data_IF_898770708658
#
_entry.id   IF_898770708658
#
_cell.length_a   1.000
_cell.length_b   1.000
_cell.length_c   1.000
_cell.angle_alpha   90.00
_cell.angle_beta   90.00
_cell.angle_gamma   90.00
#
_symmetry.space_group_name_H-M   'P 1'
#
loop_
_entity.id
_entity.type
_entity.pdbx_description
1 polymer ?
#
# COMPACT_ATOMS: atom_id res chain seq x y z
N UNK A 1 -28.28 38.14 61.16
CA UNK A 1 -27.32 37.66 60.28
C UNK A 1 -27.39 36.41 59.56
N UNK A 2 -27.35 36.24 58.38
CA UNK A 2 -26.96 34.85 57.79
C UNK A 2 -25.39 34.80 57.17
N UNK A 3 -25.22 33.61 57.87
CA UNK A 3 -23.59 33.03 57.54
C UNK A 3 -23.73 32.14 55.97
N UNK A 4 -22.95 33.29 55.42
CA UNK A 4 -22.50 32.44 53.56
C UNK A 4 -21.53 31.40 53.86
N UNK A 5 -22.72 30.42 53.59
CA UNK A 5 -21.62 29.17 53.37
C UNK A 5 -20.88 29.42 52.32
N UNK A 6 -19.30 28.88 52.40
CA UNK A 6 -18.88 28.99 51.32
C UNK A 6 -18.34 27.63 51.19
N UNK A 7 -19.23 27.80 49.67
CA UNK A 7 -19.10 25.97 48.94
C UNK A 7 -18.29 26.00 48.48
N UNK A 8 -17.60 24.93 48.64
CA UNK A 8 -15.83 24.71 48.33
C UNK A 8 -15.68 24.79 46.58
N UNK A 9 -15.32 26.06 46.64
CA UNK A 9 -14.50 25.87 44.84
C UNK A 9 -13.00 25.01 44.65
N UNK A 10 -12.72 24.16 45.63
CA UNK A 10 -11.88 22.81 45.25
C UNK A 10 -13.07 21.67 44.14
N UNK A 11 -13.78 21.25 44.68
CA UNK A 11 -14.59 20.74 44.75
C UNK A 11 -15.38 20.30 42.92
N UNK A 12 -15.38 21.85 42.86
CA UNK A 12 -15.65 22.29 41.84
C UNK A 12 -14.97 22.37 40.34
N UNK A 13 -13.88 22.17 40.64
CA UNK A 13 -12.33 22.57 39.63
C UNK A 13 -11.84 21.30 39.60
N UNK A 14 -11.74 20.20 40.67
CA UNK A 14 -11.95 19.06 40.49
C UNK A 14 -12.50 18.05 39.14
N UNK A 15 -13.80 18.34 39.58
CA UNK A 15 -14.91 17.57 38.71
C UNK A 15 -14.95 18.27 37.48
N UNK A 16 -14.38 19.74 37.31
CA UNK A 16 -14.01 20.05 35.84
C UNK A 16 -12.98 19.78 34.90
N UNK A 17 -12.20 19.45 35.69
CA UNK A 17 -10.79 18.98 35.32
C UNK A 17 -10.92 17.24 35.05
N UNK A 18 -11.86 16.39 35.85
CA UNK A 18 -11.85 15.30 34.81
C UNK A 18 -12.60 14.86 34.15
N UNK A 19 -13.84 16.08 34.02
CA UNK A 19 -14.23 15.93 32.46
C UNK A 19 -13.69 16.50 31.70
N UNK A 20 -13.00 17.64 31.63
CA UNK A 20 -12.02 17.84 30.48
C UNK A 20 -11.03 16.56 29.83
N UNK A 21 -10.82 15.86 30.73
CA UNK A 21 -9.72 14.61 30.58
C UNK A 21 -10.74 13.52 30.16
N UNK A 22 -11.67 13.22 30.19
CA UNK A 22 -12.94 11.89 29.80
C UNK A 22 -13.21 12.73 28.52
N UNK A 23 -13.16 13.73 28.25
CA UNK A 23 -13.37 14.61 26.88
C UNK A 23 -12.21 14.35 25.99
N UNK A 24 -11.03 14.87 26.27
CA UNK A 24 -9.62 14.67 25.26
C UNK A 24 -9.38 12.79 25.33
N UNK A 25 -9.81 12.23 26.03
CA UNK A 25 -9.60 10.81 26.09
C UNK A 25 -10.35 10.22 25.01
N UNK A 26 -11.83 10.63 25.05
CA UNK A 26 -13.06 10.26 23.91
C UNK A 26 -12.28 11.04 22.13
N UNK A 27 -12.10 12.21 22.42
CA UNK A 27 -11.62 12.88 20.96
C UNK A 27 -10.51 11.99 20.78
N UNK A 28 -9.52 11.69 21.53
CA UNK A 28 -7.91 10.58 21.25
C UNK A 28 -8.60 9.43 20.58
N UNK A 29 -9.65 8.42 21.38
CA UNK A 29 -10.26 7.39 20.97
C UNK A 29 -10.94 8.01 19.50
N UNK A 30 -11.34 8.64 19.26
CA UNK A 30 -12.24 8.75 18.07
C UNK A 30 -11.35 9.37 17.06
N UNK A 31 -10.21 10.14 17.50
CA UNK A 31 -8.87 10.35 16.41
C UNK A 31 -8.31 9.55 16.05
N UNK A 32 -7.95 8.27 17.18
CA UNK A 32 -7.45 6.92 16.74
C UNK A 32 -7.91 5.94 15.89
N UNK A 33 -8.96 6.32 15.98
CA UNK A 33 -10.12 5.70 14.94
C UNK A 33 -9.34 6.07 13.26
N UNK A 34 -8.09 5.62 13.32
CA UNK A 34 -7.87 5.74 11.93
C UNK A 34 -8.24 5.16 11.08
N UNK A 35 -9.37 5.79 9.94
CA UNK A 35 -9.83 5.12 9.05
C UNK A 35 -9.66 3.44 8.83
N UNK A 36 -10.29 2.23 9.24
CA UNK A 36 -9.89 0.77 8.95
C UNK A 36 -10.35 1.29 7.35
N UNK A 37 -9.02 0.80 6.51
CA UNK A 37 -9.05 0.51 5.51
C UNK A 37 -9.71 -0.55 5.22
N UNK A 38 -11.00 -1.07 4.41
CA UNK A 38 -10.93 -2.70 3.91
C UNK A 38 -9.69 -2.68 2.74
N UNK A 39 -9.31 -4.26 3.00
CA UNK A 39 -8.64 -4.27 1.80
C UNK A 39 -9.24 -4.49 0.37
N UNK A 40 -8.76 -4.05 -0.98
CA UNK A 40 -9.74 -3.86 -2.15
C UNK A 40 -9.39 -5.62 -2.75
N UNK A 41 -9.11 -6.31 -2.61
CA UNK A 41 -9.04 -7.28 -3.28
C UNK A 41 -10.34 -8.16 -2.77
N UNK A 42 -11.39 -8.40 -3.86
CA UNK A 42 -12.65 -8.99 -4.06
C UNK A 42 -12.43 -10.36 -2.98
N UNK A 43 -13.18 -10.49 -2.02
CA UNK A 43 -13.63 -11.71 -0.95
C UNK A 43 -12.70 -11.54 -0.08
N UNK A 44 -11.56 -10.54 0.25
CA UNK A 44 -10.61 -10.40 1.84
C UNK A 44 -11.58 -9.58 2.62
N UNK A 45 -11.76 -9.52 4.07
CA UNK A 45 -12.87 -9.55 4.47
C UNK A 45 -11.99 -8.74 5.45
N UNK A 46 -10.88 -8.23 5.27
CA UNK A 46 -9.44 -7.95 6.41
C UNK A 46 -9.80 -6.40 6.83
N UNK A 47 -9.91 -5.60 7.36
CA UNK A 47 -9.89 -4.27 7.85
C UNK A 47 -8.53 -4.02 8.79
N UNK A 48 -7.57 -4.05 7.72
CA UNK A 48 -5.87 -3.52 8.06
C UNK A 48 -5.97 -1.77 8.58
N UNK A 49 -5.75 -1.72 9.91
CA UNK A 49 -5.03 -0.49 9.68
C UNK A 49 -3.61 -0.23 9.00
N UNK A 50 -3.27 -1.38 8.44
CA UNK A 50 -1.53 -1.32 7.64
C UNK A 50 -1.66 -1.99 6.31
N UNK A 51 -2.28 -1.63 5.82
CA UNK A 51 -2.90 -1.95 4.45
C UNK A 51 -1.46 -2.60 4.08
N UNK A 52 -1.05 -1.79 3.54
CA UNK A 52 0.80 -2.32 3.16
C UNK A 52 1.08 -3.42 3.65
N UNK A 53 1.08 -4.02 4.60
CA UNK A 53 1.51 -4.95 5.53
C UNK A 53 0.79 -6.18 5.22
N UNK A 54 -0.74 -5.70 4.96
CA UNK A 54 -1.69 -7.07 4.64
C UNK A 54 -1.30 -7.43 3.35
N UNK A 55 -1.24 -6.20 2.59
CA UNK A 55 -1.22 -6.48 0.75
C UNK A 55 0.02 -7.75 0.77
N UNK A 56 1.57 -7.57 1.44
CA UNK A 56 2.61 -8.13 1.09
C UNK A 56 2.55 -9.50 1.76
N UNK A 57 2.08 -9.52 3.02
CA UNK A 57 1.25 -10.85 3.60
C UNK A 57 0.74 -11.76 2.70
N UNK A 58 -0.81 -11.78 2.02
CA UNK A 58 -1.11 -11.82 2.05
C UNK A 58 -1.76 -12.13 -0.06
N UNK A 59 -1.63 -11.02 -0.38
CA UNK A 59 -1.66 -10.56 -1.71
C UNK A 59 -1.08 -10.16 -3.15
N UNK A 60 -0.11 -10.00 -2.68
CA UNK A 60 1.80 -9.75 -3.24
C UNK A 60 2.46 -10.74 -2.92
N UNK A 61 3.18 -10.79 -4.29
CA UNK A 61 4.65 -11.73 -4.02
C UNK A 61 5.55 -11.30 -3.17
N UNK A 62 6.15 -12.37 -2.58
CA UNK A 62 7.16 -11.54 -1.53
C UNK A 62 8.66 -11.30 -2.34
N UNK A 63 8.32 -11.40 -3.18
CA UNK A 63 9.95 -10.95 -4.25
C UNK A 63 9.93 -9.54 -4.68
N UNK A 64 8.41 -8.97 -3.94
CA UNK A 64 8.16 -7.35 -4.35
C UNK A 64 8.46 -6.32 -3.20
N UNK A 65 9.05 -7.26 -2.09
CA UNK A 65 9.28 -6.57 -1.09
C UNK A 65 10.60 -5.18 -1.33
N UNK A 66 10.24 -4.45 -0.17
CA UNK A 66 10.94 -3.09 -1.12
C UNK A 66 12.37 -3.54 0.33
N UNK A 67 12.49 -4.62 1.03
CA UNK A 67 13.34 -4.64 1.65
C UNK A 67 14.78 -5.65 1.17
N UNK A 68 14.07 -6.13 -0.15
CA UNK A 68 15.03 -6.87 -0.77
C UNK A 68 15.85 -6.28 -1.60
N UNK A 69 17.02 -6.08 -2.07
CA UNK A 69 18.17 -5.60 -2.84
C UNK A 69 17.78 -5.18 -4.63
N UNK A 70 17.77 -4.39 -4.62
CA UNK A 70 16.87 -3.66 -5.84
C UNK A 70 18.63 -3.99 -6.68
N UNK A 71 19.29 -4.70 -6.51
CA UNK A 71 20.28 -4.46 -7.58
C UNK A 71 20.58 -5.93 -7.95
N UNK A 72 20.21 -6.85 -7.07
CA UNK A 72 19.78 -8.32 -7.58
C UNK A 72 19.62 -8.85 -9.36
N UNK A 73 20.08 -8.79 -9.92
CA UNK A 73 19.58 -9.11 -11.26
C UNK A 73 18.29 -10.45 -11.31
N UNK A 74 18.81 -11.55 -10.30
CA UNK A 74 18.10 -12.78 -10.15
C UNK A 74 16.51 -12.15 -10.10
N UNK A 75 16.96 -10.73 -8.82
CA UNK A 75 15.28 -10.54 -8.10
C UNK A 75 14.17 -9.79 -9.45
N UNK A 76 15.23 -8.98 -10.20
CA UNK A 76 14.57 -8.13 -11.34
C UNK A 76 14.01 -8.88 -12.59
N UNK A 77 14.77 -10.07 -12.52
CA UNK A 77 14.49 -10.93 -13.54
C UNK A 77 13.28 -11.98 -13.14
N UNK A 78 12.57 -12.32 -12.02
CA UNK A 78 11.72 -12.80 -11.15
C UNK A 78 10.55 -11.79 -11.38
N UNK A 79 10.65 -10.33 -10.75
CA UNK A 79 9.60 -9.56 -10.65
C UNK A 79 9.16 -9.18 -12.05
N UNK A 80 10.40 -9.35 -13.26
CA UNK A 80 9.68 -9.28 -14.30
C UNK A 80 9.10 -10.08 -14.70
N UNK A 81 9.40 -11.51 -14.69
CA UNK A 81 8.14 -12.77 -14.74
C UNK A 81 6.99 -12.28 -14.28
N UNK A 82 6.68 -12.33 -13.12
CA UNK A 82 5.74 -12.57 -12.14
C UNK A 82 4.87 -10.95 -12.76
N UNK A 83 5.31 -10.02 -13.02
CA UNK A 83 4.81 -8.55 -13.98
C UNK A 83 3.78 -9.26 -15.00
N UNK A 84 4.71 -9.86 -16.31
CA UNK A 84 4.10 -10.70 -17.44
C UNK A 84 3.47 -11.50 -17.48
N UNK A 85 3.50 -12.37 -15.79
CA UNK A 85 2.10 -13.48 -15.79
C UNK A 85 1.05 -12.84 -15.46
N UNK A 86 1.20 -11.85 -14.27
CA UNK A 86 -0.27 -11.20 -14.11
C UNK A 86 -0.84 -10.77 -15.45
N UNK A 87 0.25 -9.56 -16.48
CA UNK A 87 -0.38 -9.07 -17.44
C UNK A 87 -1.09 -9.96 -18.35
N UNK A 88 -0.46 -11.20 -18.59
CA UNK A 88 -1.06 -12.10 -19.46
C UNK A 88 -2.22 -12.54 -18.98
N UNK A 89 -2.89 -12.91 -17.84
CA UNK A 89 -3.95 -13.37 -17.06
C UNK A 89 -5.01 -12.55 -17.02
N UNK A 90 -4.45 -11.10 -17.19
CA UNK A 90 -5.61 -9.60 -16.96
C UNK A 90 -5.75 -9.09 -18.13
N UNK A 91 -4.96 -9.49 -19.24
CA UNK A 91 -5.01 -8.96 -21.25
C UNK A 91 -5.66 -10.06 -21.93
N UNK A 92 -5.07 -11.44 -21.32
CA UNK A 92 -5.44 -12.12 -22.03
C UNK A 92 -4.39 -12.77 -22.97
N UNK A 93 -3.63 -12.29 -23.27
CA UNK A 93 -2.12 -12.62 -24.31
C UNK A 93 -0.84 -11.98 -23.86
N UNK A 94 0.01 -12.28 -24.14
CA UNK A 94 1.15 -11.89 -24.03
C UNK A 94 1.61 -10.21 -24.38
N UNK A 95 2.12 -9.82 -23.09
CA UNK A 95 1.93 -8.07 -23.30
C UNK A 95 3.70 -7.97 -22.74
N UNK A 96 3.81 -6.54 -23.11
CA UNK A 96 4.86 -5.87 -22.72
C UNK A 96 4.60 -5.22 -21.19
N UNK A 97 5.33 -4.93 -20.48
CA UNK A 97 5.17 -3.96 -19.33
C UNK A 97 4.24 -2.64 -19.53
N UNK A 98 4.91 -2.15 -20.81
CA UNK A 98 5.04 -0.41 -21.02
C UNK A 98 3.00 -0.89 -21.45
N UNK A 99 2.55 -2.21 -21.84
CA UNK A 99 1.32 -2.05 -22.24
C UNK A 99 0.14 -2.61 -20.64
N UNK A 100 0.83 -2.98 -19.71
CA UNK A 100 0.41 -3.15 -18.24
C UNK A 100 0.43 -1.88 -18.15
N UNK A 101 1.24 -0.88 -17.82
CA UNK A 101 1.49 0.73 -17.58
C UNK A 101 0.25 1.18 -17.80
N UNK A 102 -0.04 0.97 -19.20
CA UNK A 102 -1.38 2.02 -20.36
C UNK A 102 -2.54 1.04 -19.59
N UNK A 103 -2.55 -0.27 -19.29
CA UNK A 103 -3.55 -0.83 -18.54
C UNK A 103 -4.04 0.30 -17.43
N UNK A 104 -2.71 0.32 -16.48
CA UNK A 104 -3.05 0.76 -14.76
C UNK A 104 -3.98 2.51 -15.31
N UNK A 105 -2.78 2.89 -16.16
CA UNK A 105 -4.06 4.20 -16.27
C UNK A 105 -5.10 3.96 -16.45
N UNK A 106 -5.39 3.67 -17.93
CA UNK A 106 -6.83 3.51 -18.33
C UNK A 106 -7.94 3.03 -17.69
N UNK A 107 -8.03 2.37 -16.74
CA UNK A 107 -8.39 1.60 -15.82
C UNK A 107 -8.69 2.44 -14.74
N UNK A 108 -7.65 3.42 -14.17
CA UNK A 108 -8.03 4.84 -13.65
C UNK A 108 -7.67 4.44 -12.09
N UNK A 109 -7.10 3.14 -11.69
CA UNK A 109 -6.81 2.14 -10.61
C UNK A 109 -6.56 2.63 -9.60
N UNK A 110 -5.48 4.08 -9.31
CA UNK A 110 -4.73 4.75 -8.62
C UNK A 110 -5.62 6.06 -8.55
N UNK A 111 -6.89 6.47 -9.53
CA UNK A 111 -7.74 7.74 -9.33
C UNK A 111 -8.24 8.01 -8.38
N UNK A 112 -8.69 7.00 -7.36
CA UNK A 112 -9.29 7.09 -5.98
C UNK A 112 -8.41 7.21 -4.70
N UNK A 113 -6.87 6.69 -5.13
CA UNK A 113 -6.03 6.78 -4.12
C UNK A 113 -5.19 7.49 -3.18
N UNK A 114 -6.27 8.44 -2.01
CA UNK A 114 -5.40 9.48 -1.29
C UNK A 114 -4.00 9.11 -1.32
N UNK A 115 -3.06 10.27 -1.15
CA UNK A 115 -1.72 10.07 -0.95
C UNK A 115 -0.43 8.83 -0.74
N UNK A 116 -0.36 8.34 -1.84
CA UNK A 116 0.73 7.81 -2.62
C UNK A 116 1.89 8.32 -2.33
N UNK A 117 2.68 8.48 -0.78
CA UNK A 117 4.03 8.50 -0.53
C UNK A 117 4.91 7.17 -1.28
N UNK A 118 5.98 7.63 -2.09
CA UNK A 118 6.88 6.77 -2.45
C UNK A 118 7.98 7.09 -1.48
N UNK A 119 8.34 5.97 -0.75
CA UNK A 119 9.44 5.78 -0.28
C UNK A 119 10.87 5.88 -0.78
N UNK A 120 12.04 6.35 -0.34
CA UNK A 120 13.52 6.39 -0.96
C UNK A 120 13.90 4.89 -1.56
N UNK A 121 13.66 4.05 -0.75
CA UNK A 121 13.89 2.46 -1.11
C UNK A 121 12.50 2.12 -1.81
N UNK A 122 11.71 2.09 -2.09
CA UNK A 122 10.98 2.13 -3.31
C UNK A 122 11.33 2.60 -4.88
N UNK A 123 11.20 3.88 -4.33
CA UNK A 123 12.14 4.73 -6.01
C UNK A 123 13.12 4.19 -6.62
N UNK A 124 14.09 3.64 -5.39
CA UNK A 124 15.43 2.95 -5.98
C UNK A 124 15.06 1.68 -6.56
N UNK A 125 14.30 1.36 -5.75
CA UNK A 125 13.66 -0.31 -6.60
C UNK A 125 13.18 0.22 -7.93
N UNK A 126 12.42 0.66 -8.19
CA UNK A 126 11.31 1.47 -9.56
C UNK A 126 12.53 1.85 -10.46
N UNK A 127 13.68 2.92 -10.00
CA UNK A 127 14.62 2.83 -11.01
C UNK A 127 15.96 2.10 -11.21
N UNK A 128 16.04 1.30 -10.35
CA UNK A 128 16.95 -0.41 -10.85
C UNK A 128 16.09 -1.11 -11.73
N UNK A 129 14.62 -1.09 -11.81
CA UNK A 129 13.95 -1.91 -12.42
C UNK A 129 14.16 -1.63 -14.31
N UNK A 130 13.72 0.08 -14.03
CA UNK A 130 13.79 0.27 -15.15
C UNK A 130 15.19 0.40 -16.14
N UNK A 131 16.54 0.31 -15.31
CA UNK A 131 17.62 0.05 -15.71
C UNK A 131 18.06 -0.85 -16.44
N UNK A 132 17.60 -2.01 -15.18
CA UNK A 132 17.73 -3.05 -15.88
C UNK A 132 17.07 -3.78 -17.29
N UNK A 133 15.45 -3.06 -17.27
CA UNK A 133 14.80 -3.21 -18.71
C UNK A 133 15.16 -2.52 -19.80
N UNK A 134 16.72 -1.62 -19.66
CA UNK A 134 16.33 -0.74 -20.75
C UNK A 134 15.71 0.44 -21.09
N UNK A 135 14.70 0.93 -19.89
CA UNK A 135 13.54 1.78 -20.29
C UNK A 135 14.12 2.76 -19.57
N UNK A 136 13.45 4.03 -19.81
CA UNK A 136 13.86 5.66 -19.52
C UNK A 136 13.16 5.31 -18.29
N UNK A 137 14.29 6.31 -17.61
CA UNK A 137 14.15 6.48 -15.75
C UNK A 137 13.50 7.95 -15.77
N UNK A 138 12.04 8.11 -15.26
CA UNK A 138 11.62 9.71 -15.22
C UNK A 138 12.38 9.88 -13.95
N UNK A 139 13.04 11.53 -13.96
CA UNK A 139 13.08 12.19 -13.49
C UNK A 139 12.66 12.08 -11.97
N UNK A 140 11.17 11.96 -12.13
CA UNK A 140 10.50 11.58 -10.90
C UNK A 140 9.28 10.17 -11.16
N UNK A 141 9.72 9.44 -10.46
CA UNK A 141 8.48 8.83 -10.84
C UNK A 141 6.99 8.76 -10.18
N UNK A 142 5.99 8.82 -10.68
CA UNK A 142 4.61 9.24 -10.59
C UNK A 142 3.95 7.90 -10.61
N UNK A 143 2.67 7.67 -9.82
CA UNK A 143 1.82 6.86 -10.10
C UNK A 143 0.32 7.10 -10.63
N UNK A 144 0.06 8.85 -10.44
CA UNK A 144 -0.90 9.13 -11.49
C UNK A 144 -1.21 10.51 -12.32
N UNK A 145 -0.55 9.98 -13.70
CA UNK A 145 -0.17 8.64 -13.94
C UNK A 145 0.68 7.80 -13.84
N UNK A 146 0.41 6.44 -13.77
CA UNK A 146 1.64 6.08 -14.04
C UNK A 146 2.52 6.03 -14.75
N UNK A 147 3.91 6.49 -14.61
CA UNK A 147 4.69 7.43 -15.99
C UNK A 147 6.11 6.55 -15.95
N UNK A 148 6.06 5.31 -16.12
CA UNK A 148 7.28 3.98 -15.92
C UNK A 148 6.80 2.72 -15.78
N UNK A 149 8.01 1.67 -16.23
CA UNK A 149 7.62 0.61 -15.98
C UNK A 149 8.12 0.68 -14.21
N UNK A 150 8.75 1.17 -14.40
CA UNK A 150 9.16 1.21 -12.58
C UNK A 150 8.23 1.69 -12.01
N UNK A 151 6.82 2.12 -11.85
CA UNK A 151 5.78 2.34 -11.00
C UNK A 151 5.40 1.37 -11.05
N UNK A 152 4.90 -0.39 -11.86
CA UNK A 152 4.18 -0.89 -11.58
C UNK A 152 5.25 -2.12 -10.03
N UNK A 153 5.90 -1.89 -9.89
CA UNK A 153 6.77 -2.14 -8.20
C UNK A 153 6.07 -1.43 -7.36
N UNK A 154 5.08 -0.32 -7.75
CA UNK A 154 4.68 0.19 -6.14
C UNK A 154 3.58 -0.52 -5.26
N UNK A 155 3.64 -1.05 -4.24
CA UNK A 155 2.71 -1.83 -3.22
C UNK A 155 1.45 -1.69 -3.73
N UNK A 156 0.69 -0.41 -3.80
CA UNK A 156 -0.69 -0.31 -4.07
C UNK A 156 -0.84 -0.83 -5.75
N UNK A 157 0.00 -0.37 -6.87
CA UNK A 157 -0.16 -0.63 -8.20
C UNK A 157 -0.37 -2.18 -7.95
N UNK A 158 1.02 -2.98 -7.36
CA UNK A 158 0.59 -4.73 -6.94
C UNK A 158 -0.79 -5.22 -6.31
N UNK A 159 -0.96 -4.18 -5.44
CA UNK A 159 -2.21 -4.98 -4.33
C UNK A 159 -3.49 -4.72 -5.63
N UNK A 160 -3.62 -3.71 -6.62
CA UNK A 160 -4.87 -3.40 -7.62
C UNK A 160 -5.01 -4.31 -8.82
N UNK A 161 -3.09 -4.81 -9.50
CA UNK A 161 -3.53 -6.17 -10.16
C UNK A 161 -4.08 -6.99 -9.51
N UNK A 162 -3.48 -7.78 -8.03
CA UNK A 162 -3.48 -8.83 -7.70
C UNK A 162 -5.38 -8.52 -7.35
N UNK A 163 -6.06 -7.71 -7.26
CA UNK A 163 -7.54 -7.59 -6.94
C UNK A 163 -8.10 -7.28 -8.17
N UNK A 164 -8.00 -7.64 -9.14
CA UNK A 164 -7.82 -7.70 -10.62
C UNK A 164 -7.96 -9.01 -10.99
N UNK A 165 -7.06 -10.15 -10.48
CA UNK A 165 -6.87 -11.59 -10.83
C UNK A 165 -7.99 -12.10 -10.02
N UNK A 166 -8.34 -13.21 -10.79
CA UNK A 166 -9.16 -14.49 -9.97
C UNK A 166 -8.29 -14.99 -9.00
N UNK A 167 -9.04 -15.55 -8.13
CA UNK A 167 -8.92 -15.84 -6.82
C UNK A 167 -7.57 -17.36 -7.07
N UNK A 168 -7.46 -18.17 -7.91
CA UNK A 168 -6.86 -19.09 -8.64
C UNK A 168 -5.59 -18.56 -8.68
N UNK A 169 -5.45 -17.35 -9.70
CA UNK A 169 -4.49 -16.78 -10.54
C UNK A 169 -3.42 -15.94 -9.51
N UNK A 170 -4.43 -15.39 -8.86
CA UNK A 170 -3.43 -14.80 -7.37
C UNK A 170 -3.05 -15.47 -6.53
N UNK A 171 -3.65 -16.45 -5.86
CA UNK A 171 -2.54 -17.95 -4.78
C UNK A 171 -1.74 -18.14 -6.00
N UNK A 172 -1.82 -18.68 -7.60
CA UNK A 172 -0.82 -18.95 -8.07
C UNK A 172 0.66 -18.04 -8.36
N UNK A 173 0.35 -16.35 -8.29
CA UNK A 173 0.98 -15.58 -8.35
C UNK A 173 1.80 -15.26 -6.93
N UNK A 174 1.41 -15.83 -5.89
CA UNK A 174 1.86 -15.47 -4.86
C UNK A 174 2.61 -16.59 -4.79
N UNK A 175 1.94 -17.94 -4.55
CA UNK A 175 3.07 -19.09 -4.40
C UNK A 175 4.23 -18.92 -5.35
N UNK A 176 3.95 -19.04 -6.47
CA UNK A 176 5.53 -19.27 -7.68
C UNK A 176 6.32 -17.84 -7.51
N UNK A 177 6.11 -16.68 -7.12
CA UNK A 177 7.13 -15.73 -7.38
C UNK A 177 7.53 -14.72 -5.68
N UNK A 178 8.41 -15.97 -5.37
CA UNK A 178 8.76 -15.94 -3.81
C UNK A 178 10.39 -15.17 -4.05
N UNK A 179 10.63 -14.67 -2.53
CA UNK A 179 11.96 -14.05 -2.80
C UNK A 179 13.15 -15.01 -2.66
N UNK A 180 14.31 -14.93 -3.15
CA UNK A 180 15.41 -15.79 -3.18
C UNK A 180 15.49 -16.19 -1.71
N UNK A 181 15.52 -17.31 -1.50
CA UNK A 181 16.50 -17.74 -0.12
C UNK A 181 17.09 -17.09 0.54
N UNK A 182 18.14 -16.62 -0.15
CA UNK A 182 19.77 -15.92 0.10
C UNK A 182 19.75 -14.13 0.41
N UNK A 183 18.81 -13.62 0.30
CA UNK A 183 18.04 -12.67 -0.05
C UNK A 183 18.11 -11.67 0.99
#
# INVERSE_FOLDING_TARGET
MPVLKRVKTCDLLAHAKEKAEERREGEKKRRNRGMEKTCWVPGCMERAMYLKAHAFIVHIPSIFSETLDSTDERLLRGRRSALNQAGRWLLGKPVTLDELVAFVVVQKMLSTLDNTSISERQEAAMKEFCKFLHEPIPEKVTLVPCNSVGALLHWKVLLLLAASLSEEERAYWVLNFQAPEDA
#
